data_IF_278940202453
#
_entry.id   IF_278940202453
#
_cell.length_a   1.000
_cell.length_b   1.000
_cell.length_c   1.000
_cell.angle_alpha   90.00
_cell.angle_beta   90.00
_cell.angle_gamma   90.00
#
_symmetry.space_group_name_H-M   'P 1'
#
loop_
_entity.id
_entity.type
_entity.pdbx_description
1 polymer ?
#
# COMPACT_ATOMS: atom_id res chain seq x y z
N UNK A 1 5.40 2.67 23.84
CA UNK A 1 5.45 2.02 21.79
C UNK A 1 3.90 2.52 21.31
N UNK A 2 4.04 3.46 20.88
CA UNK A 2 2.75 3.95 19.82
C UNK A 2 2.42 2.40 19.16
N UNK A 3 1.54 2.23 19.24
CA UNK A 3 0.89 0.68 18.45
C UNK A 3 0.73 1.47 17.33
N UNK A 4 1.46 2.03 16.32
CA UNK A 4 1.20 1.73 14.41
C UNK A 4 0.56 1.17 14.06
N UNK A 5 -0.85 0.96 14.48
CA UNK A 5 -1.70 0.58 13.29
C UNK A 5 -1.73 1.17 11.73
N UNK A 6 -1.50 0.65 10.78
CA UNK A 6 -1.59 0.76 9.73
C UNK A 6 -3.04 1.27 9.01
N UNK A 7 -2.96 2.03 8.62
CA UNK A 7 -4.48 2.64 8.42
C UNK A 7 -4.61 2.57 6.70
N UNK A 8 -5.42 1.02 6.16
CA UNK A 8 -5.02 0.87 4.87
C UNK A 8 -6.23 1.62 4.35
N UNK A 9 -5.83 2.61 2.91
CA UNK A 9 -7.22 2.30 2.14
C UNK A 9 -6.76 1.73 0.68
N UNK A 10 -7.68 1.51 0.26
CA UNK A 10 -7.79 0.71 -1.29
C UNK A 10 -6.76 1.91 -2.27
N UNK A 11 -6.35 1.55 -3.55
CA UNK A 11 -5.92 2.52 -4.45
C UNK A 11 -7.27 3.39 -5.21
N UNK A 12 -7.12 4.60 -5.60
CA UNK A 12 -8.03 4.77 -6.96
C UNK A 12 -8.35 3.95 -8.00
N UNK A 13 -7.56 3.47 -8.48
CA UNK A 13 -7.13 2.93 -10.00
C UNK A 13 -7.83 1.24 -9.91
N UNK A 14 -8.31 1.02 -8.13
CA UNK A 14 -9.15 -0.02 -7.98
C UNK A 14 -10.89 -0.02 -7.83
N UNK A 15 -11.10 -0.59 -9.58
CA UNK A 15 -12.47 -0.21 -10.57
C UNK A 15 -13.81 -0.71 -9.39
N UNK A 16 -14.99 -0.53 -9.92
CA UNK A 16 -16.16 -1.48 -9.85
C UNK A 16 -16.50 -2.77 -9.89
N UNK A 17 -16.21 -2.98 -10.98
CA UNK A 17 -16.58 -4.24 -11.78
C UNK A 17 -15.30 -6.03 -10.78
N UNK A 18 -14.94 -5.35 -10.21
CA UNK A 18 -14.43 -6.74 -9.56
C UNK A 18 -12.88 -6.70 -10.19
N UNK A 19 -11.76 -6.09 -9.76
CA UNK A 19 -10.02 -6.65 -9.24
C UNK A 19 -9.11 -5.85 -8.77
N UNK A 20 -9.90 -5.43 -7.24
CA UNK A 20 -9.09 -4.54 -6.85
C UNK A 20 -7.76 -4.98 -5.99
N UNK A 21 -6.74 -5.44 -6.42
CA UNK A 21 -5.84 -6.13 -5.81
C UNK A 21 -4.77 -5.44 -4.67
N UNK A 22 -4.79 -4.17 -4.23
CA UNK A 22 -3.90 -3.42 -3.83
C UNK A 22 -4.60 -2.31 -2.84
N UNK A 23 -4.23 -2.66 -1.42
CA UNK A 23 -4.10 -1.44 -0.03
C UNK A 23 -3.25 -1.07 0.14
N UNK A 24 -2.69 0.84 0.62
CA UNK A 24 -1.74 1.07 0.94
C UNK A 24 -1.93 1.85 2.10
N UNK A 25 -1.24 1.61 2.95
CA UNK A 25 -1.11 2.38 4.00
C UNK A 25 -0.07 3.63 4.03
N UNK A 26 0.55 4.57 4.33
CA UNK A 26 0.98 5.29 4.09
C UNK A 26 0.95 7.15 5.38
N UNK A 27 0.52 6.18 6.16
CA UNK A 27 0.45 6.73 7.59
C UNK A 27 1.40 6.65 8.71
N UNK A 28 2.52 5.67 8.57
CA UNK A 28 3.91 5.70 8.87
C UNK A 28 4.79 6.67 8.28
N UNK A 29 5.37 7.23 9.48
CA UNK A 29 6.45 7.92 8.66
C UNK A 29 7.79 7.82 8.09
N UNK A 30 7.93 8.05 6.85
CA UNK A 30 9.02 7.47 6.10
C UNK A 30 8.85 5.77 5.65
N UNK A 31 7.59 5.44 5.65
CA UNK A 31 7.07 4.29 4.75
C UNK A 31 6.03 4.30 4.47
N UNK A 32 5.94 3.12 3.14
CA UNK A 32 4.60 2.90 2.32
C UNK A 32 4.65 1.39 2.38
N UNK A 33 3.41 1.20 3.64
CA UNK A 33 3.13 0.18 2.77
C UNK A 33 2.01 -0.56 1.51
N UNK A 34 2.30 -1.76 1.27
CA UNK A 34 1.28 -2.14 -0.19
C UNK A 34 1.10 -3.94 0.70
N UNK A 35 -0.34 -4.24 0.41
CA UNK A 35 -0.79 -5.47 0.26
C UNK A 35 -1.78 -5.88 -0.57
N UNK A 36 -1.87 -6.84 -1.00
CA UNK A 36 -3.37 -7.31 -1.98
C UNK A 36 -4.52 -7.61 -1.06
N UNK A 37 -5.55 -7.03 -1.28
CA UNK A 37 -6.64 -7.15 -0.53
C UNK A 37 -7.23 -8.05 -0.37
N UNK A 38 -7.34 -8.87 -1.61
CA UNK A 38 -7.84 -10.13 -1.55
C UNK A 38 -6.79 -11.02 -0.39
N UNK A 39 -6.06 -10.75 -0.22
CA UNK A 39 -5.05 -11.77 0.85
C UNK A 39 -4.92 -10.67 2.14
N UNK A 40 -5.79 -9.74 2.35
CA UNK A 40 -5.27 -8.97 3.75
C UNK A 40 -4.65 -9.23 5.27
N UNK A 41 -5.09 -10.46 4.98
CA UNK A 41 -4.49 -11.43 5.99
C UNK A 41 -4.09 -12.38 6.72
N UNK A 42 -3.67 -13.02 5.25
CA UNK A 42 -2.64 -13.93 5.58
C UNK A 42 -1.42 -13.61 4.48
N UNK A 43 -1.44 -12.43 3.58
CA UNK A 43 -0.57 -12.03 2.58
C UNK A 43 0.10 -11.30 2.88
N UNK A 44 1.44 -10.99 1.97
CA UNK A 44 2.98 -10.43 2.29
C UNK A 44 2.26 -8.81 2.39
N UNK A 45 2.93 -8.32 3.60
CA UNK A 45 3.30 -6.97 3.70
C UNK A 45 4.81 -6.17 2.93
N UNK A 46 4.38 -5.42 2.05
CA UNK A 46 5.58 -4.83 1.20
C UNK A 46 6.03 -3.72 2.01
N UNK A 47 7.18 -3.31 2.42
CA UNK A 47 7.01 -2.21 3.12
C UNK A 47 8.47 -1.39 2.42
N UNK A 48 8.19 -0.89 1.90
CA UNK A 48 8.88 0.41 1.13
C UNK A 48 9.52 1.89 1.57
N UNK A 49 10.66 2.55 1.63
CA UNK A 49 10.97 3.83 1.58
C UNK A 49 10.06 4.90 0.93
N UNK A 50 9.47 5.86 1.65
CA UNK A 50 8.61 6.83 0.97
C UNK A 50 9.93 7.51 -0.49
N UNK A 51 10.61 7.72 -0.48
CA UNK A 51 11.98 7.94 -1.52
C UNK A 51 11.91 6.86 -2.54
N UNK A 52 12.05 5.90 -2.57
CA UNK A 52 11.82 4.16 -3.17
C UNK A 52 10.42 4.27 -4.16
N UNK A 53 9.44 4.50 -3.32
CA UNK A 53 8.40 4.29 -3.82
C UNK A 53 7.81 5.38 -4.61
N UNK A 54 8.07 6.79 -4.09
CA UNK A 54 8.15 8.31 -5.29
C UNK A 54 9.02 7.65 -6.27
N UNK A 55 10.07 7.27 -5.91
CA UNK A 55 11.21 7.05 -7.16
C UNK A 55 10.67 5.51 -8.11
N UNK A 56 10.17 5.01 -7.50
CA UNK A 56 9.26 4.08 -8.28
C UNK A 56 8.33 5.04 -9.25
N UNK A 57 7.32 5.38 -8.82
CA UNK A 57 5.78 5.56 -9.84
C UNK A 57 6.60 6.88 -10.57
N UNK A 58 8.10 7.26 -10.04
CA UNK A 58 8.27 8.60 -11.05
C UNK A 58 8.95 7.40 -12.41
N UNK A 59 9.21 6.74 -12.63
CA UNK A 59 9.59 5.59 -13.41
C UNK A 59 8.28 5.43 -14.40
N UNK A 60 7.15 5.15 -13.69
CA UNK A 60 6.24 4.42 -14.08
C UNK A 60 5.40 5.76 -14.98
N UNK A 61 5.81 5.18 -16.79
CA UNK A 61 4.78 6.17 -17.75
C UNK A 61 3.21 5.54 -18.10
#
# INVERSE_FOLDING_TARGET
>A
MSNETLNWRKSSHSGPVADDCVEVADNIPGLTHLRDTKLADTGPVISVTDHAWNTFLSLLK
#
